data_IF_491233783312
#
_entry.id   IF_491233783312
#
_cell.length_a   1.000
_cell.length_b   1.000
_cell.length_c   1.000
_cell.angle_alpha   90.00
_cell.angle_beta   90.00
_cell.angle_gamma   90.00
#
_symmetry.space_group_name_H-M   'P 1'
#
loop_
_entity.id
_entity.type
_entity.pdbx_description
1 polymer ?
#
# COMPACT_ATOMS: atom_id res chain seq x y z
N UNK A 1 -18.37 -10.58 -2.34
CA UNK A 1 -19.09 -10.08 -0.45
C UNK A 1 -19.82 -8.77 -1.03
N UNK A 2 -20.96 -8.85 -0.36
CA UNK A 2 -21.79 -8.22 0.01
C UNK A 2 -21.56 -7.21 1.17
N UNK A 3 -21.54 -5.91 1.05
CA UNK A 3 -21.07 -4.80 2.21
C UNK A 3 -21.69 -3.68 1.92
N UNK A 4 -22.26 -3.40 3.41
CA UNK A 4 -22.99 -1.92 3.30
C UNK A 4 -22.25 -0.98 4.17
N UNK A 5 -22.06 0.02 3.29
CA UNK A 5 -21.57 1.93 3.42
C UNK A 5 -22.40 2.66 3.45
N UNK A 6 -21.85 3.63 4.34
CA UNK A 6 -22.74 4.95 4.62
C UNK A 6 -21.66 5.63 3.48
N UNK A 7 -23.10 6.33 2.65
CA UNK A 7 -22.71 7.45 1.66
C UNK A 7 -24.04 8.55 1.51
N UNK A 8 -23.47 9.92 1.58
CA UNK A 8 -24.61 10.94 1.31
C UNK A 8 -24.98 10.68 -0.01
N UNK A 9 -26.74 11.58 0.68
CA UNK A 9 -27.52 11.58 -0.99
C UNK A 9 -27.07 11.90 -1.71
N UNK A 10 -26.36 13.02 -1.93
CA UNK A 10 -25.80 13.83 -3.07
C UNK A 10 -25.09 12.70 -3.56
N UNK A 11 -23.64 11.94 -2.52
CA UNK A 11 -22.87 11.14 -3.19
C UNK A 11 -23.87 10.07 -4.36
N UNK A 12 -24.94 9.18 -3.58
CA UNK A 12 -25.81 8.40 -4.19
C UNK A 12 -26.60 8.98 -5.28
N UNK A 13 -26.57 10.29 -5.45
CA UNK A 13 -27.15 10.55 -7.07
C UNK A 13 -26.24 10.82 -8.38
N UNK A 14 -25.14 11.16 -7.61
CA UNK A 14 -24.13 11.35 -8.44
C UNK A 14 -23.18 10.05 -9.10
N UNK A 15 -23.37 8.93 -8.31
CA UNK A 15 -23.53 7.78 -8.74
C UNK A 15 -24.38 7.11 -9.46
N UNK A 16 -25.42 7.72 -9.40
CA UNK A 16 -26.26 7.10 -10.03
C UNK A 16 -26.83 7.71 -11.72
N UNK A 17 -26.31 9.13 -11.71
CA UNK A 17 -26.32 9.97 -12.74
C UNK A 17 -25.11 9.11 -13.73
N UNK A 18 -23.92 8.87 -12.77
CA UNK A 18 -22.37 8.70 -13.58
C UNK A 18 -23.04 6.87 -14.32
N UNK A 19 -23.23 6.31 -13.39
CA UNK A 19 -24.03 5.06 -14.06
C UNK A 19 -25.07 4.90 -15.08
N UNK A 20 -25.89 5.52 -14.84
CA UNK A 20 -26.88 6.13 -16.05
C UNK A 20 -26.20 6.30 -17.39
N UNK A 21 -25.12 7.38 -17.18
CA UNK A 21 -24.54 7.84 -18.29
C UNK A 21 -23.51 6.62 -19.06
N UNK A 22 -23.29 6.11 -18.49
CA UNK A 22 -22.36 4.86 -18.70
C UNK A 22 -23.05 3.17 -19.01
N UNK A 23 -24.46 3.26 -19.24
CA UNK A 23 -25.12 2.20 -18.96
C UNK A 23 -25.65 1.38 -18.68
N UNK A 24 -24.89 1.35 -17.40
CA UNK A 24 -24.83 0.29 -16.06
C UNK A 24 -26.27 0.45 -15.13
N UNK A 25 -26.54 -0.85 -14.93
CA UNK A 25 -27.95 -1.09 -14.41
C UNK A 25 -27.61 -0.27 -13.02
N UNK A 26 -26.34 0.28 -12.57
CA UNK A 26 -26.62 0.59 -11.09
C UNK A 26 -24.96 1.39 -10.87
N UNK A 27 -24.77 1.53 -9.75
CA UNK A 27 -23.17 2.67 -9.67
C UNK A 27 -22.42 1.70 -8.99
N UNK A 28 -22.60 0.16 -8.57
CA UNK A 28 -22.07 -0.67 -7.82
C UNK A 28 -20.44 -1.08 -8.48
N UNK A 29 -20.70 -1.39 -9.43
CA UNK A 29 -19.55 -1.24 -10.75
C UNK A 29 -18.31 -0.31 -10.44
N UNK A 30 -19.03 1.25 -10.45
CA UNK A 30 -18.24 2.28 -10.27
C UNK A 30 -17.59 2.80 -8.65
N UNK A 31 -18.60 2.22 -7.57
CA UNK A 31 -17.88 1.70 -6.59
C UNK A 31 -16.76 0.49 -6.25
N UNK A 32 -16.55 -0.17 -6.94
CA UNK A 32 -15.89 -1.25 -7.28
C UNK A 32 -14.56 -0.75 -8.42
N UNK A 33 -14.56 0.40 -8.90
CA UNK A 33 -13.63 0.94 -9.85
C UNK A 33 -12.84 1.82 -8.65
N UNK A 34 -13.53 2.53 -7.74
CA UNK A 34 -13.15 3.76 -6.99
C UNK A 34 -12.33 2.84 -5.81
N UNK A 35 -12.69 1.77 -5.30
CA UNK A 35 -12.05 1.33 -4.35
C UNK A 35 -10.95 0.71 -4.85
N UNK A 36 -10.48 0.14 -6.12
CA UNK A 36 -9.70 -0.55 -6.41
C UNK A 36 -8.16 0.94 -7.25
N UNK A 37 -8.75 1.66 -7.61
CA UNK A 37 -8.10 3.21 -7.38
C UNK A 37 -7.68 3.62 -6.33
N UNK A 38 -8.84 4.00 -5.17
CA UNK A 38 -8.03 3.98 -4.10
C UNK A 38 -6.56 3.16 -3.34
N UNK A 39 -7.36 1.84 -3.35
CA UNK A 39 -6.25 0.90 -2.90
C UNK A 39 -4.81 0.44 -3.56
N UNK A 40 -4.83 1.14 -4.98
CA UNK A 40 -3.70 1.44 -5.92
C UNK A 40 -2.95 2.36 -5.42
N UNK A 41 -3.67 3.34 -5.09
CA UNK A 41 -3.18 4.95 -4.43
C UNK A 41 -2.02 4.70 -3.02
N UNK A 42 -2.93 4.09 -2.13
CA UNK A 42 -2.34 3.97 -0.81
C UNK A 42 -1.01 2.68 -1.12
N UNK A 43 -1.13 1.86 -1.88
CA UNK A 43 -0.16 0.55 -2.01
C UNK A 43 1.20 1.57 -2.63
N UNK A 44 1.20 2.11 -4.03
CA UNK A 44 1.85 2.88 -4.36
C UNK A 44 2.20 4.31 -3.10
N UNK A 45 2.12 4.89 -2.80
CA UNK A 45 2.19 5.68 -1.80
C UNK A 45 3.19 4.86 -0.52
N UNK A 46 2.75 3.40 -0.13
CA UNK A 46 3.16 3.24 0.52
C UNK A 46 4.93 2.44 0.13
N UNK A 47 4.40 2.24 -1.38
CA UNK A 47 5.82 1.34 -1.95
C UNK A 47 7.17 2.76 -2.05
N UNK A 48 6.68 3.87 -2.44
CA UNK A 48 7.65 4.75 -2.66
C UNK A 48 8.05 5.35 -1.19
N UNK A 49 7.13 5.44 0.22
CA UNK A 49 7.80 5.35 1.33
C UNK A 49 8.43 4.73 2.12
N UNK A 50 7.90 3.33 1.36
CA UNK A 50 9.21 1.79 1.44
C UNK A 50 10.86 2.44 1.11
N UNK A 51 10.67 2.41 -0.59
CA UNK A 51 11.63 3.22 -1.08
C UNK A 51 12.57 3.87 -0.61
N UNK A 52 11.85 5.13 -0.18
CA UNK A 52 12.92 6.65 0.46
C UNK A 52 13.65 6.04 1.93
N UNK A 53 12.61 5.31 2.92
CA UNK A 53 13.63 5.02 3.77
C UNK A 53 14.79 3.64 3.80
N UNK A 54 14.65 2.80 2.66
CA UNK A 54 15.63 1.87 1.96
C UNK A 54 16.59 2.91 1.47
N UNK A 55 16.63 3.79 0.76
CA UNK A 55 17.56 4.60 0.43
C UNK A 55 18.52 5.92 0.98
N UNK A 56 17.00 5.99 1.87
CA UNK A 56 17.87 7.00 3.26
C UNK A 56 18.86 5.93 4.15
N UNK A 57 18.50 4.38 4.21
CA UNK A 57 19.32 3.66 4.94
C UNK A 57 21.08 3.00 4.60
N UNK A 58 21.05 3.35 3.20
CA UNK A 58 22.59 3.19 2.35
C UNK A 58 23.45 4.66 2.69
N UNK A 59 24.69 3.63 3.68
CA UNK A 59 25.75 4.62 4.13
C UNK A 59 24.77 4.96 5.33
N UNK A 60 24.01 5.07 5.87
CA UNK A 60 23.67 5.02 7.89
C UNK A 60 24.48 3.64 8.73
N UNK A 61 25.17 3.11 8.42
CA UNK A 61 26.33 2.30 9.01
C UNK A 61 27.53 2.28 8.66
N UNK A 62 28.19 2.92 9.35
CA UNK A 62 30.10 2.72 9.26
C UNK A 62 30.44 1.55 8.95
N UNK A 63 31.65 1.52 8.71
CA UNK A 63 32.48 0.34 8.07
C UNK A 63 32.69 -0.39 9.65
N UNK A 64 33.07 0.42 10.65
CA UNK A 64 33.18 -0.42 11.56
C UNK A 64 31.79 -1.07 12.35
N UNK A 65 30.60 -0.66 12.76
CA UNK A 65 29.51 -1.16 12.57
C UNK A 65 29.17 -2.52 12.20
N UNK A 66 29.79 -2.22 10.83
CA UNK A 66 29.28 -2.91 9.61
C UNK A 66 30.04 -4.63 9.64
N UNK A 67 31.79 -4.39 10.27
CA UNK A 67 32.70 -4.93 10.54
C UNK A 67 31.97 -6.02 11.74
N UNK A 68 31.46 -5.26 12.64
CA UNK A 68 31.27 -5.61 13.98
C UNK A 68 30.13 -6.96 14.45
N UNK A 69 29.02 -6.05 13.40
CA UNK A 69 27.65 -7.05 13.15
C UNK A 69 28.17 -8.50 12.11
N UNK A 70 29.26 -8.42 11.00
CA UNK A 70 29.08 -9.67 10.55
C UNK A 70 29.83 -10.68 11.20
N UNK A 71 30.94 -9.78 11.98
CA UNK A 71 31.77 -10.91 13.05
C UNK A 71 30.98 -11.48 13.82
N UNK A 72 29.73 -10.99 14.77
CA UNK A 72 29.10 -11.25 15.47
C UNK A 72 28.04 -12.88 15.26
N UNK A 73 27.55 -11.67 13.54
CA UNK A 73 26.80 -12.88 12.74
C UNK A 73 27.26 -14.10 12.56
N UNK A 74 28.77 -14.34 12.30
CA UNK A 74 29.54 -15.33 12.13
C UNK A 74 29.44 -16.07 13.57
N UNK A 75 30.29 -15.83 14.20
CA UNK A 75 30.22 -15.99 15.93
C UNK A 75 28.65 -17.23 15.89
N UNK A 76 27.70 -16.37 15.96
CA UNK A 76 26.81 -16.99 16.32
C UNK A 76 26.23 -18.45 15.39
N UNK A 77 26.27 -17.98 13.78
CA UNK A 77 26.32 -19.02 13.08
C UNK A 77 26.89 -19.89 13.08
N UNK A 78 28.45 -20.09 13.80
CA UNK A 78 29.63 -20.92 13.91
C UNK A 78 29.21 -21.92 15.11
N UNK A 79 28.19 -21.18 16.21
CA UNK A 79 27.82 -21.82 17.77
C UNK A 79 26.33 -22.39 17.38
N UNK A 80 25.87 -22.26 16.28
CA UNK A 80 24.04 -23.42 15.73
C UNK A 80 24.48 -24.72 15.47
N UNK A 81 25.44 -25.12 15.91
CA UNK A 81 25.61 -26.83 15.69
C UNK A 81 25.63 -27.17 17.14
#
# INVERSE_FOLDING_TARGET
MRTTVEISDEQRARLLALAAARGEKGFSKLVQEALDLYLEEIEGAERGARIERALASIGSVSDEVAERMSRVSREIRESWR
#
